data_IF_496099266482
#
_entry.id   IF_496099266482
#
_cell.length_a   1.000
_cell.length_b   1.000
_cell.length_c   1.000
_cell.angle_alpha   90.00
_cell.angle_beta   90.00
_cell.angle_gamma   90.00
#
_symmetry.space_group_name_H-M   'P 1'
#
loop_
_entity.id
_entity.type
_entity.pdbx_description
1 polymer ?
#
# COMPACT_ATOMS: atom_id res chain seq x y z
N UNK A 1 7.50 -57.51 61.29
CA UNK A 1 6.86 -56.44 62.34
C UNK A 1 6.72 -55.24 60.98
N UNK A 2 5.07 -55.11 61.46
CA UNK A 2 4.15 -54.11 60.68
C UNK A 2 4.47 -52.86 61.75
N UNK A 3 4.33 -51.68 61.17
CA UNK A 3 3.66 -50.18 61.97
C UNK A 3 3.63 -50.15 60.47
N UNK A 4 1.49 -49.70 60.22
CA UNK A 4 0.59 -49.44 59.27
C UNK A 4 1.04 -47.90 58.93
N UNK A 5 0.76 -47.16 58.01
CA UNK A 5 0.30 -45.47 57.40
C UNK A 5 -1.16 -45.81 57.30
N UNK A 6 -1.80 -44.81 57.37
CA UNK A 6 -3.07 -45.29 57.88
C UNK A 6 -3.74 -43.81 56.13
N UNK A 7 -4.42 -44.54 55.49
CA UNK A 7 -4.84 -43.90 54.37
C UNK A 7 -5.84 -42.82 55.05
N UNK A 8 -5.92 -42.00 54.79
CA UNK A 8 -7.67 -40.69 55.30
C UNK A 8 -7.92 -40.74 53.21
N UNK A 9 -9.28 -41.54 53.36
CA UNK A 9 -10.43 -41.31 52.58
C UNK A 9 -10.60 -39.72 52.95
N UNK A 10 -10.71 -38.56 51.91
CA UNK A 10 -11.88 -37.21 51.95
C UNK A 10 -13.17 -37.81 50.87
N UNK A 11 -14.34 -37.63 51.32
CA UNK A 11 -15.15 -38.05 50.04
C UNK A 11 -15.24 -37.14 48.87
N UNK A 12 -15.31 -36.89 47.75
CA UNK A 12 -15.49 -37.06 46.38
C UNK A 12 -17.29 -35.98 46.68
N UNK A 13 -17.15 -34.97 47.25
CA UNK A 13 -18.68 -34.40 46.49
C UNK A 13 -18.68 -34.14 44.71
N UNK A 14 -19.46 -34.36 44.00
CA UNK A 14 -19.61 -34.40 42.66
C UNK A 14 -21.00 -32.72 42.27
N UNK A 15 -19.97 -31.80 42.24
CA UNK A 15 -20.24 -30.97 41.41
C UNK A 15 -20.89 -30.54 39.96
N UNK A 16 -22.17 -30.53 40.01
CA UNK A 16 -22.56 -30.60 38.77
C UNK A 16 -22.45 -29.32 38.27
N UNK A 17 -21.73 -28.70 37.12
CA UNK A 17 -21.75 -27.22 37.08
C UNK A 17 -22.61 -27.35 35.97
N UNK A 18 -23.40 -26.23 35.70
CA UNK A 18 -24.37 -25.61 34.73
C UNK A 18 -23.46 -25.10 33.51
N UNK A 19 -23.90 -25.75 32.02
CA UNK A 19 -23.76 -25.64 31.08
C UNK A 19 -24.31 -23.89 30.58
N UNK A 20 -23.38 -23.21 31.11
CA UNK A 20 -23.59 -22.15 30.32
C UNK A 20 -22.62 -21.32 28.88
N UNK A 21 -23.71 -22.03 27.90
CA UNK A 21 -23.58 -21.22 26.60
C UNK A 21 -23.59 -19.57 26.98
N UNK A 22 -22.10 -19.46 27.07
CA UNK A 22 -22.07 -17.58 27.04
C UNK A 22 -20.60 -17.72 25.73
N UNK A 23 -20.85 -17.57 24.73
CA UNK A 23 -20.09 -17.40 23.52
C UNK A 23 -19.73 -15.96 23.77
N UNK A 24 -18.26 -15.42 24.49
CA UNK A 24 -17.85 -14.02 24.54
C UNK A 24 -17.78 -13.75 23.20
N UNK A 25 -17.64 -12.60 23.09
CA UNK A 25 -17.87 -11.95 21.73
C UNK A 25 -16.22 -12.50 20.96
N UNK A 26 -16.66 -12.66 19.58
CA UNK A 26 -15.46 -13.11 18.30
C UNK A 26 -14.41 -12.51 18.83
N UNK A 27 -13.19 -12.53 18.20
CA UNK A 27 -12.24 -11.51 17.49
C UNK A 27 -12.49 -10.26 17.03
N UNK A 28 -13.70 -11.02 15.67
CA UNK A 28 -14.28 -10.16 15.03
C UNK A 28 -15.10 -8.79 15.47
N UNK A 29 -15.76 -8.98 16.97
CA UNK A 29 -16.94 -8.06 17.20
C UNK A 29 -16.35 -7.01 18.28
N UNK A 30 -15.09 -7.87 19.05
CA UNK A 30 -13.97 -7.14 19.57
C UNK A 30 -13.50 -6.27 18.83
N UNK A 31 -12.96 -6.46 17.48
CA UNK A 31 -12.38 -5.68 16.32
C UNK A 31 -13.60 -4.70 15.80
N UNK A 32 -15.12 -4.56 15.62
CA UNK A 32 -15.87 -4.31 15.27
C UNK A 32 -16.01 -2.90 16.73
N UNK A 33 -16.01 -3.18 17.78
CA UNK A 33 -15.98 -2.27 19.12
C UNK A 33 -14.92 -1.68 18.82
N UNK A 34 -13.88 -2.13 18.94
CA UNK A 34 -12.35 -1.15 18.79
C UNK A 34 -12.44 -0.13 17.67
N UNK A 35 -12.99 -0.44 16.49
CA UNK A 35 -13.43 0.04 15.62
C UNK A 35 -14.08 1.57 16.30
N UNK A 36 -15.01 0.74 16.10
CA UNK A 36 -16.62 2.00 16.38
C UNK A 36 -15.82 2.88 17.63
N UNK A 37 -15.53 2.26 18.91
CA UNK A 37 -14.63 2.89 19.58
C UNK A 37 -13.25 4.46 18.85
N UNK A 38 -12.58 4.14 17.79
CA UNK A 38 -12.09 5.08 17.17
C UNK A 38 -13.01 5.58 16.11
N UNK A 39 -14.28 5.42 15.78
CA UNK A 39 -14.50 6.46 15.18
C UNK A 39 -15.45 7.43 15.87
N UNK A 40 -15.29 7.31 17.02
CA UNK A 40 -15.53 8.59 18.06
C UNK A 40 -14.63 10.31 18.13
N UNK A 41 -13.93 9.97 16.94
CA UNK A 41 -12.86 11.37 17.33
C UNK A 41 -13.82 11.57 15.62
N UNK A 42 -13.75 12.63 15.69
CA UNK A 42 -14.47 13.32 14.12
C UNK A 42 -13.61 12.77 13.18
N UNK A 43 -14.15 12.22 12.57
CA UNK A 43 -13.58 11.60 10.48
C UNK A 43 -13.88 12.77 9.79
N UNK A 44 -12.91 13.26 9.41
CA UNK A 44 -13.07 14.12 8.11
C UNK A 44 -12.96 13.19 6.46
N UNK A 45 -14.22 12.99 6.86
CA UNK A 45 -14.49 11.69 5.95
C UNK A 45 -13.95 12.58 3.98
N UNK A 46 -13.41 13.77 3.93
CA UNK A 46 -12.76 13.82 2.92
C UNK A 46 -11.64 13.30 2.17
N UNK A 47 -11.53 12.20 2.70
CA UNK A 47 -9.90 11.51 2.51
C UNK A 47 -10.34 9.62 1.71
N UNK A 48 -11.97 9.72 1.47
CA UNK A 48 -13.06 8.43 0.83
C UNK A 48 -12.01 8.63 -0.88
N UNK A 49 -11.39 7.69 -1.34
CA UNK A 49 -10.98 7.21 -2.32
C UNK A 49 -11.74 7.94 -3.54
N UNK A 50 -11.17 9.31 -3.91
CA UNK A 50 -11.71 9.83 -5.00
C UNK A 50 -12.22 9.43 -5.54
N UNK A 51 -13.71 9.95 -5.79
CA UNK A 51 -14.95 9.16 -6.14
C UNK A 51 -14.73 9.75 -7.09
N UNK A 52 -14.50 9.87 -8.56
CA UNK A 52 -15.30 10.09 -9.83
C UNK A 52 -15.70 9.01 -10.33
N UNK A 53 -17.38 9.15 -10.21
CA UNK A 53 -18.14 8.60 -10.51
C UNK A 53 -18.09 8.11 -12.10
N UNK A 54 -18.02 6.14 -11.89
CA UNK A 54 -18.07 5.76 -13.04
C UNK A 54 -18.93 4.80 -12.94
N UNK A 55 -20.45 4.65 -13.30
CA UNK A 55 -21.26 3.77 -13.30
C UNK A 55 -20.78 2.31 -14.42
N UNK A 56 -20.40 1.69 -13.66
CA UNK A 56 -20.21 0.66 -14.70
C UNK A 56 -21.68 -0.32 -14.78
N UNK A 57 -22.61 0.20 -15.89
CA UNK A 57 -23.59 -0.47 -16.10
C UNK A 57 -22.95 -2.10 -16.81
N UNK A 58 -23.27 -3.05 -16.42
CA UNK A 58 -23.50 -3.92 -17.38
C UNK A 58 -24.44 -4.32 -17.89
N UNK A 59 -24.71 -4.32 -19.24
CA UNK A 59 -25.54 -5.81 -19.26
C UNK A 59 -25.55 -6.39 -20.88
N UNK A 60 -25.17 -7.79 -20.15
CA UNK A 60 -24.99 -8.94 -21.44
C UNK A 60 -25.98 -9.20 -22.28
N UNK A 61 -25.86 -9.39 -23.46
CA UNK A 61 -27.30 -10.03 -24.32
C UNK A 61 -26.95 -11.01 -24.22
N UNK A 62 -28.30 -11.94 -23.34
CA UNK A 62 -28.25 -13.24 -23.82
C UNK A 62 -30.04 -13.58 -24.27
N UNK A 63 -29.78 -14.29 -25.17
CA UNK A 63 -31.08 -14.47 -26.28
C UNK A 63 -31.92 -15.13 -25.61
N UNK A 64 -33.90 -14.65 -25.67
CA UNK A 64 -34.61 -14.69 -25.18
C UNK A 64 -35.79 -14.32 -25.81
N UNK A 65 -36.54 -14.95 -26.88
CA UNK A 65 -38.00 -14.62 -27.37
C UNK A 65 -39.14 -14.40 -26.76
N UNK A 66 -40.17 -13.78 -27.08
CA UNK A 66 -41.33 -13.99 -27.05
C UNK A 66 -42.18 -12.67 -26.29
N UNK A 67 -43.36 -11.76 -27.15
CA UNK A 67 -44.34 -11.03 -26.42
C UNK A 67 -44.51 -10.02 -27.02
N UNK A 68 -45.45 -9.81 -28.57
CA UNK A 68 -45.72 -8.41 -28.86
C UNK A 68 -47.19 -7.80 -27.62
N UNK A 69 -47.17 -6.51 -27.76
CA UNK A 69 -47.89 -5.87 -28.29
C UNK A 69 -47.92 -4.32 -28.45
N UNK A 70 -48.57 -3.58 -29.47
CA UNK A 70 -48.76 -2.27 -29.99
C UNK A 70 -49.08 -1.58 -29.62
N UNK A 71 -49.42 0.16 -29.33
CA UNK A 71 -49.94 0.80 -29.81
C UNK A 71 -49.20 2.72 -30.01
N UNK A 72 -49.40 2.86 -31.30
CA UNK A 72 -49.77 3.19 -31.79
C UNK A 72 -50.61 5.05 -32.11
N UNK A 73 -50.01 6.09 -33.08
CA UNK A 73 -50.10 7.18 -33.20
C UNK A 73 -49.33 8.17 -34.36
N UNK A 74 -49.46 7.55 -35.91
CA UNK A 74 -48.77 8.18 -36.77
C UNK A 74 -49.20 9.52 -37.45
N UNK A 75 -49.02 10.12 -38.38
CA UNK A 75 -49.49 10.54 -39.48
C UNK A 75 -48.73 11.81 -40.19
N UNK A 76 -48.03 11.85 -41.64
CA UNK A 76 -48.38 11.37 -43.10
C UNK A 76 -48.25 11.96 -43.67
N UNK A 77 -47.49 11.44 -44.99
CA UNK A 77 -46.86 11.93 -46.39
C UNK A 77 -46.17 11.52 -47.60
N UNK A 78 -45.73 10.38 -47.83
CA UNK A 78 -45.66 10.08 -48.68
C UNK A 78 -44.55 11.01 -49.77
N UNK A 79 -43.41 10.64 -50.63
CA UNK A 79 -43.68 9.67 -51.86
C UNK A 79 -42.31 9.57 -52.42
N UNK A 80 -42.06 8.39 -52.56
CA UNK A 80 -41.10 7.57 -53.89
C UNK A 80 -40.08 7.72 -55.06
N UNK A 81 -39.16 7.48 -55.05
CA UNK A 81 -38.35 6.63 -56.50
C UNK A 81 -37.20 6.78 -56.66
N UNK A 82 -36.08 5.77 -56.34
CA UNK A 82 -35.95 4.75 -57.31
C UNK A 82 -35.10 4.83 -57.99
N UNK A 83 -33.70 4.25 -57.94
CA UNK A 83 -33.05 3.29 -58.78
C UNK A 83 -31.57 3.78 -58.45
N UNK A 84 -31.19 1.93 -57.58
CA UNK A 84 -30.30 0.84 -58.76
C UNK A 84 -29.42 1.36 -59.43
N UNK A 85 -28.51 0.25 -59.28
CA UNK A 85 -27.91 -1.89 -59.20
C UNK A 85 -26.81 -1.44 -58.84
N UNK A 86 -25.90 -2.52 -58.32
CA UNK A 86 -25.87 -3.79 -58.62
C UNK A 86 -24.55 -4.21 -59.85
N UNK A 87 -23.60 -4.99 -59.45
CA UNK A 87 -23.47 -6.63 -58.99
C UNK A 87 -22.20 -6.84 -58.84
N UNK A 88 -21.58 -7.90 -58.41
CA UNK A 88 -21.63 -9.65 -57.95
C UNK A 88 -20.53 -10.18 -58.03
N UNK A 89 -20.34 -10.88 -56.85
CA UNK A 89 -19.00 -12.47 -56.92
C UNK A 89 -19.05 -12.95 -56.40
N UNK A 90 -19.58 -14.53 -56.02
CA UNK A 90 -19.68 -15.02 -54.78
C UNK A 90 -18.78 -16.34 -55.04
N UNK A 91 -18.45 -17.04 -53.50
CA UNK A 91 -17.92 -18.35 -53.55
C UNK A 91 -16.85 -19.02 -53.54
N UNK A 92 -16.58 -19.83 -51.87
CA UNK A 92 -16.07 -21.09 -51.64
C UNK A 92 -15.43 -21.88 -52.99
N UNK A 93 -14.50 -22.77 -52.54
CA UNK A 93 -13.68 -24.02 -50.99
C UNK A 93 -13.29 -24.97 -51.52
N UNK A 94 -12.65 -25.86 -51.24
CA UNK A 94 -12.27 -27.03 -50.58
C UNK A 94 -11.10 -27.33 -50.28
N UNK A 95 -10.86 -28.35 -49.52
CA UNK A 95 -9.98 -29.19 -49.12
C UNK A 95 -8.59 -29.82 -48.92
N UNK A 96 -7.93 -30.06 -47.70
CA UNK A 96 -6.84 -30.94 -47.39
C UNK A 96 -5.81 -31.31 -47.86
N UNK A 97 -4.41 -31.96 -47.53
CA UNK A 97 -3.95 -32.46 -47.25
C UNK A 97 -3.01 -32.73 -45.50
N UNK A 98 -1.88 -33.63 -45.18
CA UNK A 98 -1.44 -33.33 -44.27
C UNK A 98 0.14 -33.40 -44.44
N UNK A 99 1.03 -33.22 -43.99
CA UNK A 99 1.98 -33.59 -43.33
C UNK A 99 3.02 -32.89 -42.60
N UNK A 100 3.63 -33.40 -41.32
CA UNK A 100 5.03 -33.63 -40.49
C UNK A 100 6.62 -32.80 -40.95
N UNK A 101 7.06 -32.46 -39.99
CA UNK A 101 8.64 -32.31 -39.45
C UNK A 101 9.69 -31.49 -39.77
N UNK A 102 10.09 -30.97 -38.83
CA UNK A 102 11.74 -30.68 -38.26
C UNK A 102 12.63 -29.34 -39.12
N UNK A 103 13.08 -29.07 -37.78
CA UNK A 103 14.70 -28.40 -37.94
C UNK A 103 14.82 -27.18 -38.67
N UNK A 104 15.62 -26.28 -38.24
CA UNK A 104 16.70 -25.69 -37.21
C UNK A 104 16.88 -24.79 -38.57
N UNK A 105 17.74 -23.69 -38.78
CA UNK A 105 18.98 -23.65 -38.28
C UNK A 105 19.56 -22.18 -37.74
N UNK A 106 20.41 -22.27 -37.21
CA UNK A 106 21.05 -20.55 -36.76
C UNK A 106 21.34 -19.54 -37.77
N UNK A 107 21.70 -18.31 -37.85
CA UNK A 107 23.32 -17.45 -38.18
C UNK A 107 22.62 -16.62 -38.53
N UNK A 108 23.24 -15.57 -37.38
CA UNK A 108 24.47 -15.34 -36.75
C UNK A 108 25.01 -13.98 -37.56
N UNK A 109 25.34 -12.91 -36.92
CA UNK A 109 26.88 -11.79 -37.43
C UNK A 109 26.79 -10.89 -38.20
N UNK A 110 26.91 -9.68 -38.54
CA UNK A 110 28.19 -9.12 -37.64
C UNK A 110 27.46 -7.45 -37.78
N UNK A 111 28.37 -6.54 -37.06
CA UNK A 111 28.87 -5.23 -36.92
C UNK A 111 28.54 -4.51 -37.82
N UNK A 112 28.71 -2.99 -37.63
CA UNK A 112 29.31 -2.08 -36.54
C UNK A 112 29.44 -0.66 -37.34
N UNK A 113 29.58 0.37 -36.60
CA UNK A 113 30.06 1.77 -36.62
C UNK A 113 29.21 3.06 -36.91
N UNK A 114 29.67 3.63 -35.33
CA UNK A 114 29.81 4.90 -35.23
C UNK A 114 30.19 5.93 -36.83
N UNK A 115 29.62 7.52 -36.38
CA UNK A 115 30.01 8.75 -36.73
C UNK A 115 29.34 9.78 -36.08
N UNK A 116 30.31 10.79 -35.53
CA UNK A 116 30.08 11.95 -34.75
C UNK A 116 29.46 13.15 -35.28
N UNK A 117 29.37 14.11 -34.59
CA UNK A 117 29.06 15.59 -34.80
C UNK A 117 28.17 16.99 -34.72
N UNK A 118 28.30 17.15 -33.96
CA UNK A 118 28.21 18.63 -33.83
C UNK A 118 27.87 20.02 -34.70
N UNK A 119 26.65 20.36 -34.24
CA UNK A 119 26.67 22.06 -34.14
C UNK A 119 26.46 22.81 -35.45
N UNK A 120 25.06 23.88 -35.17
CA UNK A 120 24.98 24.78 -35.18
C UNK A 120 24.10 25.73 -35.96
N UNK A 121 23.10 26.81 -36.43
CA UNK A 121 22.79 28.09 -36.52
C UNK A 121 22.68 28.29 -37.73
N UNK A 122 21.37 28.72 -38.23
CA UNK A 122 20.63 29.75 -37.85
C UNK A 122 19.34 30.64 -38.27
N UNK A 123 18.75 32.00 -38.03
CA UNK A 123 18.05 32.96 -38.28
C UNK A 123 17.30 32.86 -39.91
N UNK A 124 15.53 33.16 -39.93
CA UNK A 124 15.62 34.88 -39.57
C UNK A 124 14.10 35.07 -39.52
N UNK A 125 13.77 36.02 -38.78
CA UNK A 125 12.86 36.86 -39.12
C UNK A 125 11.04 36.59 -39.35
N UNK A 126 10.11 37.20 -39.12
CA UNK A 126 10.01 38.50 -38.75
C UNK A 126 8.06 38.99 -38.64
N UNK A 127 7.62 39.50 -38.02
CA UNK A 127 7.80 41.16 -37.28
C UNK A 127 6.49 41.63 -36.94
N UNK A 128 6.68 42.11 -35.53
CA UNK A 128 5.87 43.40 -35.37
C UNK A 128 4.09 43.01 -35.18
N UNK A 129 3.59 43.66 -33.66
CA UNK A 129 3.73 45.03 -33.85
C UNK A 129 3.39 45.66 -32.38
N UNK A 130 4.24 46.67 -31.95
CA UNK A 130 4.47 47.24 -30.55
C UNK A 130 2.68 48.36 -29.87
N UNK A 131 2.66 48.25 -28.66
CA UNK A 131 2.30 49.68 -28.31
C UNK A 131 2.21 49.49 -26.63
N UNK A 132 2.85 50.78 -25.93
CA UNK A 132 3.36 50.90 -25.17
C UNK A 132 2.65 51.72 -24.36
N UNK A 133 2.01 52.17 -23.09
CA UNK A 133 2.30 53.40 -21.99
C UNK A 133 2.01 52.47 -20.51
N UNK A 134 2.75 53.20 -20.02
CA UNK A 134 3.01 53.19 -18.27
C UNK A 134 2.24 54.74 -18.01
N UNK A 135 1.80 54.92 -16.39
CA UNK A 135 2.46 55.55 -15.79
C UNK A 135 1.31 55.40 -14.55
N UNK A 136 2.26 55.66 -13.04
CA UNK A 136 1.52 55.72 -11.83
C UNK A 136 0.23 56.30 -11.01
N UNK A 137 -0.81 55.99 -10.40
CA UNK A 137 -0.33 56.21 -8.62
C UNK A 137 -0.72 55.76 -7.38
N UNK A 138 -0.34 56.08 -6.26
CA UNK A 138 -0.71 55.51 -4.98
C UNK A 138 -1.88 55.78 -4.76
N UNK A 139 -2.99 55.13 -3.63
CA UNK A 139 -3.57 56.02 -2.62
C UNK A 139 -3.50 54.78 -1.47
N UNK A 140 -3.93 54.86 -0.15
CA UNK A 140 -3.78 54.43 0.77
C UNK A 140 -4.68 54.17 1.47
N UNK A 141 -5.14 53.52 2.70
CA UNK A 141 -5.58 53.11 4.02
C UNK A 141 -7.38 53.17 4.32
N UNK A 142 -8.10 52.98 5.08
CA UNK A 142 -7.60 52.62 6.55
C UNK A 142 -7.93 51.67 7.05
N UNK A 143 -6.63 51.20 8.08
CA UNK A 143 -7.34 50.61 9.41
C UNK A 143 -8.23 51.17 10.56
N UNK A 144 -8.90 50.25 11.20
CA UNK A 144 -9.35 50.36 12.58
C UNK A 144 -9.25 49.34 13.48
N UNK A 145 -8.74 49.57 14.21
CA UNK A 145 -8.51 48.41 15.52
C UNK A 145 -9.89 48.42 16.16
N UNK A 146 -10.40 47.68 17.41
CA UNK A 146 -10.37 47.17 18.55
C UNK A 146 -10.85 46.44 19.54
N UNK A 147 -9.85 46.14 20.29
CA UNK A 147 -9.96 44.89 21.85
C UNK A 147 -11.55 44.41 22.31
N UNK A 148 -11.27 43.26 22.52
CA UNK A 148 -11.87 43.20 23.84
C UNK A 148 -11.41 41.60 24.52
N UNK A 149 -10.94 41.61 25.50
CA UNK A 149 -10.39 40.87 26.27
C UNK A 149 -11.45 40.04 27.43
N UNK A 150 -11.13 38.65 27.65
CA UNK A 150 -11.99 38.08 28.43
C UNK A 150 -10.84 36.62 29.11
N UNK A 151 -10.68 37.41 30.45
CA UNK A 151 -10.70 35.92 30.75
C UNK A 151 -10.91 35.02 31.96
N UNK A 152 -10.54 34.03 32.22
CA UNK A 152 -11.55 33.30 33.13
C UNK A 152 -10.36 32.04 33.78
N UNK A 153 -10.03 32.58 34.92
CA UNK A 153 -8.97 32.29 35.78
C UNK A 153 -9.99 30.98 36.60
N UNK A 154 -9.43 30.16 36.63
CA UNK A 154 -9.62 28.96 37.48
C UNK A 154 -8.86 28.13 38.46
N UNK A 155 -8.36 29.20 39.73
CA UNK A 155 -7.43 28.39 40.70
C UNK A 155 -7.42 26.90 41.20
N UNK A 156 -6.13 26.36 41.15
CA UNK A 156 -5.78 25.10 42.09
C UNK A 156 -4.66 25.57 42.62
N UNK A 157 -4.57 25.50 44.05
CA UNK A 157 -3.38 25.23 44.98
C UNK A 157 -3.18 24.10 44.78
N UNK A 158 -2.19 23.76 44.81
CA UNK A 158 -1.33 22.99 46.28
C UNK A 158 -0.17 22.18 45.79
N UNK A 159 0.81 22.88 46.85
CA UNK A 159 1.99 21.86 47.22
C UNK A 159 3.11 21.89 46.31
N UNK A 160 4.67 22.36 46.58
CA UNK A 160 5.45 22.14 46.23
C UNK A 160 6.18 21.19 47.20
N UNK A 161 6.84 20.00 47.23
CA UNK A 161 7.37 18.92 47.48
C UNK A 161 8.79 19.13 46.71
N UNK A 162 10.15 19.28 47.60
CA UNK A 162 11.29 19.28 47.02
C UNK A 162 11.94 17.76 46.99
N UNK A 163 12.19 17.16 46.47
CA UNK A 163 13.02 15.90 46.95
C UNK A 163 13.98 15.96 45.87
N UNK A 164 15.33 15.89 46.31
CA UNK A 164 16.53 15.41 46.39
C UNK A 164 16.62 14.19 45.88
N UNK A 165 16.87 13.07 44.84
CA UNK A 165 18.04 11.78 45.09
C UNK A 165 18.84 11.81 43.64
N UNK A 166 19.90 11.84 43.54
CA UNK A 166 20.85 11.45 42.96
C UNK A 166 21.30 11.04 41.91
N UNK A 167 21.56 11.28 41.38
CA UNK A 167 22.55 11.50 39.65
C UNK A 167 23.38 9.92 40.06
N UNK A 168 23.26 9.01 39.30
CA UNK A 168 23.54 7.50 39.71
C UNK A 168 24.41 7.87 38.07
N UNK A 169 25.49 8.17 37.13
CA UNK A 169 25.96 8.26 35.87
C UNK A 169 26.15 6.64 36.05
N UNK A 170 25.57 5.58 34.90
CA UNK A 170 25.41 4.93 34.11
C UNK A 170 25.89 5.38 32.20
N UNK A 171 26.42 5.06 32.29
CA UNK A 171 27.65 4.63 30.99
C UNK A 171 26.98 4.79 29.43
N UNK A 172 26.73 5.27 28.61
CA UNK A 172 26.07 4.83 27.15
C UNK A 172 26.89 4.49 26.66
N UNK A 173 25.88 2.89 26.63
CA UNK A 173 26.03 1.84 25.88
C UNK A 173 24.91 2.03 24.28
N UNK A 174 25.21 2.83 23.78
CA UNK A 174 24.33 3.02 22.63
C UNK A 174 24.74 2.23 21.39
N UNK A 175 24.22 0.69 21.36
CA UNK A 175 24.22 -0.47 20.50
C UNK A 175 23.44 -1.87 20.28
N UNK A 176 22.40 -1.47 21.04
CA UNK A 176 21.62 -2.99 20.60
C UNK A 176 20.53 -3.12 21.19
N UNK A 177 19.53 -2.19 20.73
CA UNK A 177 18.20 -2.19 21.06
C UNK A 177 17.68 -2.05 19.48
N UNK A 178 18.01 -2.11 18.09
CA UNK A 178 17.80 -2.03 17.05
C UNK A 178 17.39 -3.17 16.13
N UNK A 179 18.04 -4.36 16.99
CA UNK A 179 18.02 -5.86 16.13
C UNK A 179 16.85 -6.41 16.47
N UNK A 180 15.77 -5.89 17.78
CA UNK A 180 14.71 -6.80 18.20
C UNK A 180 13.62 -5.75 17.23
N UNK A 181 13.87 -4.87 17.11
CA UNK A 181 12.59 -3.79 16.26
C UNK A 181 12.45 -4.52 14.80
N UNK A 182 13.67 -4.87 14.47
CA UNK A 182 13.22 -5.05 13.01
C UNK A 182 13.00 -6.72 12.83
N UNK A 183 13.42 -7.51 13.89
CA UNK A 183 12.72 -8.79 13.99
C UNK A 183 12.16 -9.46 15.16
N UNK A 184 11.29 -8.63 14.91
CA UNK A 184 9.99 -9.10 16.16
C UNK A 184 9.47 -10.57 16.63
N UNK A 185 9.31 -11.00 15.71
CA UNK A 185 9.72 -12.33 15.53
C UNK A 185 10.05 -13.41 15.05
N UNK A 186 11.37 -12.60 15.62
CA UNK A 186 12.88 -13.71 15.36
C UNK A 186 13.38 -13.34 13.68
N UNK A 187 14.61 -14.53 13.53
CA UNK A 187 15.56 -14.35 12.39
C UNK A 187 14.58 -15.32 11.55
N UNK A 188 13.79 -16.43 12.29
CA UNK A 188 13.14 -17.34 11.54
C UNK A 188 13.79 -18.42 11.44
N UNK A 189 13.66 -19.33 9.81
CA UNK A 189 14.76 -20.12 9.05
C UNK A 189 15.66 -19.51 8.50
N UNK A 190 15.59 -18.43 7.57
CA UNK A 190 16.68 -18.02 7.08
C UNK A 190 16.09 -15.94 6.90
N UNK A 191 16.88 -15.30 6.88
CA UNK A 191 16.75 -13.97 7.37
C UNK A 191 18.21 -13.01 6.42
N UNK A 192 17.78 -12.21 6.13
CA UNK A 192 18.72 -10.91 5.38
C UNK A 192 18.36 -9.40 5.89
N UNK A 193 19.53 -8.47 5.98
CA UNK A 193 19.30 -7.40 6.88
C UNK A 193 20.80 -5.87 5.88
N UNK A 194 19.96 -5.36 6.15
CA UNK A 194 20.77 -3.86 5.29
C UNK A 194 21.66 -3.39 6.49
N UNK A 195 20.83 -3.31 7.86
CA UNK A 195 21.64 -3.31 9.03
C UNK A 195 22.74 -3.07 9.52
N UNK A 196 23.30 -4.47 9.02
CA UNK A 196 24.67 -4.98 9.07
C UNK A 196 25.82 -4.47 7.99
N UNK A 197 25.40 -3.43 6.90
CA UNK A 197 25.93 -3.05 6.35
C UNK A 197 26.14 -3.27 5.06
N UNK A 198 25.23 -4.77 4.41
CA UNK A 198 25.04 -5.11 2.96
C UNK A 198 24.16 -4.15 2.96
N UNK A 199 24.41 -4.09 1.27
CA UNK A 199 24.13 -2.92 0.26
C UNK A 199 22.73 -3.21 -0.26
N UNK A 200 22.22 -2.18 -0.36
CA UNK A 200 20.48 -2.45 -0.68
C UNK A 200 20.48 -2.97 -2.55
N UNK A 201 21.25 -2.64 -3.21
CA UNK A 201 21.77 -3.19 -4.52
C UNK A 201 21.25 -4.78 -4.17
N UNK A 202 22.14 -5.37 -3.68
CA UNK A 202 22.57 -6.74 -3.65
C UNK A 202 21.48 -7.28 -3.02
N UNK A 203 20.66 -7.02 -1.90
CA UNK A 203 19.44 -7.67 -1.05
C UNK A 203 17.93 -7.46 -1.88
N UNK A 204 18.04 -5.95 -2.87
CA UNK A 204 16.69 -5.81 -3.06
C UNK A 204 16.66 -5.78 -4.64
N UNK A 205 17.59 -5.92 -5.37
CA UNK A 205 17.37 -6.72 -6.83
C UNK A 205 16.25 -6.64 -7.18
N UNK A 206 15.86 -5.19 -7.95
CA UNK A 206 14.69 -4.67 -8.44
C UNK A 206 14.05 -5.40 -9.84
N UNK A 207 13.07 -6.09 -9.73
CA UNK A 207 12.45 -7.31 -10.92
C UNK A 207 11.76 -6.02 -11.92
N UNK A 208 11.02 -5.00 -11.47
CA UNK A 208 10.45 -4.39 -12.34
C UNK A 208 10.40 -2.71 -11.94
N UNK A 209 11.32 -1.88 -12.88
CA UNK A 209 11.55 -0.86 -11.63
C UNK A 209 10.34 0.34 -12.84
N UNK A 210 9.59 1.00 -12.09
CA UNK A 210 9.14 2.73 -12.11
C UNK A 210 10.53 3.50 -11.93
N UNK A 211 9.98 4.71 -11.10
CA UNK A 211 11.44 5.25 -10.69
C UNK A 211 11.97 4.07 -9.94
N UNK A 212 13.55 4.33 -9.50
CA UNK A 212 14.04 3.91 -8.61
C UNK A 212 14.58 5.21 -7.79
N UNK A 213 14.79 4.58 -6.14
CA UNK A 213 15.19 5.48 -5.42
C UNK A 213 16.72 6.17 -5.67
N UNK A 214 16.92 7.06 -5.10
CA UNK A 214 18.30 7.84 -4.88
C UNK A 214 18.64 7.15 -4.01
N UNK A 215 20.16 7.07 -3.93
CA UNK A 215 20.99 6.74 -2.75
C UNK A 215 21.76 7.91 -2.00
N UNK A 216 21.25 7.83 -0.74
CA UNK A 216 21.65 9.70 -0.26
C UNK A 216 21.54 9.49 1.41
N UNK A 217 22.59 10.56 1.84
CA UNK A 217 22.40 10.16 3.82
C UNK A 217 21.13 11.25 4.08
N UNK A 218 20.54 10.26 4.98
CA UNK A 218 19.29 10.84 6.24
C UNK A 218 19.92 11.73 6.88
N UNK A 219 19.11 12.78 7.50
CA UNK A 219 19.56 13.96 8.48
C UNK A 219 20.20 13.32 9.71
N UNK A 220 20.38 12.47 10.18
CA UNK A 220 21.16 11.94 11.14
C UNK A 220 23.01 11.53 10.21
N UNK A 221 22.93 11.30 9.10
CA UNK A 221 24.16 11.09 8.81
C UNK A 221 24.69 9.57 7.84
N UNK A 222 23.35 8.87 8.55
CA UNK A 222 22.62 7.56 7.87
C UNK A 222 22.78 7.11 6.04
N UNK A 223 23.24 6.46 6.33
CA UNK A 223 23.09 5.98 4.60
C UNK A 223 21.75 5.38 4.37
N UNK A 224 20.63 5.47 3.41
CA UNK A 224 19.26 5.73 2.75
C UNK A 224 19.16 5.50 1.54
N UNK A 225 18.02 5.05 0.95
CA UNK A 225 16.88 5.21 -0.01
C UNK A 225 16.09 6.34 0.28
N UNK A 226 16.57 6.92 -0.89
CA UNK A 226 15.87 8.40 -0.52
C UNK A 226 14.62 8.43 -1.82
N UNK A 227 13.37 8.81 -1.27
CA UNK A 227 12.12 8.84 -2.19
C UNK A 227 11.73 10.89 -1.91
N UNK A 228 11.86 11.34 -3.48
CA UNK A 228 11.85 12.77 -3.53
C UNK A 228 10.78 12.88 -4.11
N UNK A 229 9.82 14.00 -3.33
CA UNK A 229 8.53 14.52 -3.71
C UNK A 229 8.54 16.12 -3.97
N UNK A 230 8.81 16.39 -4.97
CA UNK A 230 8.54 17.77 -5.65
C UNK A 230 7.02 18.26 -5.35
N UNK A 231 7.10 19.93 -5.06
CA UNK A 231 5.95 20.15 -5.18
C UNK A 231 4.98 20.11 -6.47
N UNK A 232 3.20 19.70 -6.12
CA UNK A 232 2.51 19.21 -7.36
C UNK A 232 2.58 17.80 -8.09
N UNK A 233 3.84 16.79 -7.39
CA UNK A 233 3.64 15.33 -7.08
C UNK A 233 2.16 14.75 -6.78
N UNK A 234 2.06 14.40 -7.99
CA UNK A 234 0.76 12.88 -7.49
C UNK A 234 1.18 11.59 -8.44
N UNK A 235 1.00 10.17 -7.81
CA UNK A 235 0.69 9.42 -8.19
C UNK A 235 2.48 8.46 -8.47
N UNK A 236 1.88 7.35 -8.94
CA UNK A 236 3.49 6.17 -8.97
C UNK A 236 4.01 6.92 -9.96
N UNK A 237 3.89 7.30 -10.87
CA UNK A 237 4.93 7.42 -11.99
C UNK A 237 5.90 9.16 -11.72
N UNK A 238 5.03 10.46 -11.14
CA UNK A 238 5.87 11.18 -11.03
C UNK A 238 6.68 11.19 -9.45
N UNK A 239 6.96 10.99 -8.70
CA UNK A 239 7.58 11.05 -7.84
C UNK A 239 7.67 9.84 -7.04
N UNK A 240 8.85 9.63 -5.89
CA UNK A 240 8.93 8.65 -5.50
C UNK A 240 9.65 7.48 -5.54
N UNK A 241 9.49 6.49 -5.26
CA UNK A 241 10.50 4.91 -6.25
C UNK A 241 8.89 4.03 -6.00
N UNK A 242 9.44 3.17 -7.46
CA UNK A 242 8.51 2.05 -7.77
C UNK A 242 8.88 0.81 -8.25
N UNK A 243 9.31 -0.27 -7.35
CA UNK A 243 9.80 -1.39 -7.89
C UNK A 243 9.34 -2.38 -6.97
N UNK A 244 9.45 -3.97 -7.59
CA UNK A 244 9.72 -5.09 -6.90
C UNK A 244 10.73 -5.87 -6.76
N UNK A 245 10.70 -6.81 -6.09
CA UNK A 245 11.63 -7.48 -5.55
C UNK A 245 11.50 -8.86 -5.14
N UNK A 246 12.33 -9.65 -5.55
CA UNK A 246 12.27 -11.09 -4.87
C UNK A 246 12.17 -11.55 -3.36
N UNK A 247 12.67 -10.76 -2.92
CA UNK A 247 13.08 -11.05 -1.70
C UNK A 247 14.08 -12.41 -1.58
N UNK A 248 14.86 -12.58 -2.39
CA UNK A 248 15.37 -14.17 -2.42
C UNK A 248 17.38 -13.46 -2.60
N UNK A 249 17.90 -13.42 -1.17
CA UNK A 249 19.18 -12.99 -0.96
C UNK A 249 19.87 -14.09 0.40
N UNK A 250 20.81 -14.53 -0.22
CA UNK A 250 22.33 -15.64 0.41
C UNK A 250 20.90 -16.68 1.04
N UNK A 251 20.56 -17.64 0.72
CA UNK A 251 19.43 -18.34 0.70
C UNK A 251 18.28 -18.30 1.60
N UNK A 252 17.98 -16.96 1.76
CA UNK A 252 16.31 -16.67 2.06
C UNK A 252 15.41 -16.63 0.45
N UNK A 253 14.34 -17.76 0.32
CA UNK A 253 13.66 -17.50 -0.93
C UNK A 253 12.41 -17.37 -0.09
N UNK A 254 11.78 -16.70 -0.04
CA UNK A 254 10.10 -16.15 0.55
C UNK A 254 9.29 -16.90 -0.32
N UNK A 255 9.07 -17.63 -1.50
CA UNK A 255 8.47 -18.11 -2.79
C UNK A 255 8.01 -19.72 -2.23
N UNK A 256 8.96 -20.04 -1.53
CA UNK A 256 8.71 -21.58 -0.37
C UNK A 256 7.84 -20.77 0.52
N UNK A 257 7.97 -20.17 1.51
CA UNK A 257 7.32 -19.80 2.48
C UNK A 257 5.92 -19.56 2.94
N UNK A 258 5.14 -19.79 3.97
CA UNK A 258 4.22 -19.98 4.24
C UNK A 258 3.84 -18.90 5.24
N UNK A 259 5.17 -18.06 5.76
CA UNK A 259 5.49 -17.11 6.75
C UNK A 259 6.17 -16.20 6.63
N UNK A 260 5.96 -14.81 6.51
CA UNK A 260 7.65 -14.11 6.24
C UNK A 260 7.20 -12.75 7.14
N UNK A 261 7.99 -12.28 7.47
CA UNK A 261 8.12 -11.18 7.96
C UNK A 261 8.92 -10.04 7.11
N UNK A 262 8.23 -8.60 6.92
CA UNK A 262 9.34 -7.41 6.16
C UNK A 262 9.57 -6.21 7.58
N UNK A 263 10.31 -5.82 7.51
CA UNK A 263 10.79 -4.44 8.08
C UNK A 263 11.60 -3.74 7.73
N UNK A 264 11.75 -2.54 7.74
CA UNK A 264 12.44 -1.10 7.17
C UNK A 264 12.37 0.11 8.25
N UNK A 265 13.20 0.77 8.42
CA UNK A 265 12.70 2.16 9.29
C UNK A 265 12.83 3.20 8.23
N UNK A 266 11.72 4.32 8.70
CA UNK A 266 11.75 5.41 8.15
C UNK A 266 11.64 6.66 8.39
N UNK A 267 11.99 7.32 8.04
CA UNK A 267 12.60 8.91 8.44
C UNK A 267 11.34 10.16 7.63
N UNK A 268 10.61 10.72 7.73
CA UNK A 268 9.84 11.15 7.00
C UNK A 268 10.16 12.43 7.41
N UNK A 269 10.71 13.60 6.78
CA UNK A 269 11.43 15.40 6.97
C UNK A 269 10.72 15.49 8.09
N UNK A 270 11.33 16.31 9.06
CA UNK A 270 10.62 17.53 9.91
C UNK A 270 9.61 18.25 9.22
N UNK A 271 8.67 18.02 9.59
CA UNK A 271 7.03 18.79 9.31
C UNK A 271 6.66 18.90 8.41
N UNK A 272 7.37 16.99 7.33
CA UNK A 272 6.31 16.48 6.64
C UNK A 272 4.97 16.29 6.41
N UNK A 273 4.44 17.23 5.54
CA UNK A 273 2.99 17.28 5.56
C UNK A 273 2.42 16.25 4.50
N UNK A 274 1.54 15.78 4.95
CA UNK A 274 0.82 14.32 4.85
C UNK A 274 0.05 14.68 3.63
N UNK A 275 -1.00 15.43 3.63
CA UNK A 275 -2.01 15.90 2.69
C UNK A 275 -3.04 14.84 3.29
N UNK A 276 -3.53 14.17 2.12
CA UNK A 276 -4.55 13.25 1.87
C UNK A 276 -3.81 11.93 2.27
N UNK A 277 -2.55 11.61 1.91
CA UNK A 277 -2.33 10.27 2.17
C UNK A 277 -1.12 9.94 0.98
N UNK A 278 -0.58 8.71 1.49
CA UNK A 278 0.29 8.41 -0.04
C UNK A 278 0.85 6.40 0.84
N UNK A 279 1.13 6.10 -0.44
CA UNK A 279 1.84 4.35 0.07
C UNK A 279 3.67 4.43 0.42
N UNK A 280 2.97 3.37 1.67
CA UNK A 280 4.39 2.96 1.77
C UNK A 280 4.67 1.39 1.79
N UNK A 281 5.99 1.06 1.47
CA UNK A 281 6.49 -0.82 1.15
C UNK A 281 5.70 -1.43 2.08
N UNK A 282 5.31 -2.52 1.18
CA UNK A 282 4.61 -3.45 2.07
C UNK A 282 5.02 -5.53 1.05
N UNK A 283 4.61 -6.24 1.50
CA UNK A 283 4.74 -7.44 0.69
C UNK A 283 3.68 -7.57 -0.44
N UNK A 284 4.10 -8.50 -1.18
CA UNK A 284 3.12 -8.93 -2.42
C UNK A 284 2.96 -10.72 -2.47
N UNK A 285 1.98 -11.24 -3.31
CA UNK A 285 1.83 -12.55 -3.61
C UNK A 285 1.30 -12.91 -4.48
N UNK A 286 0.96 -14.09 -4.88
CA UNK A 286 -0.03 -14.30 -5.77
C UNK A 286 -0.10 -15.92 -6.78
N UNK A 287 -0.43 -16.14 -7.81
CA UNK A 287 -0.41 -17.57 -8.50
C UNK A 287 0.84 -17.54 -9.30
N UNK A 288 1.29 -16.40 -9.84
CA UNK A 288 2.27 -16.13 -10.67
C UNK A 288 2.87 -14.95 -10.61
N UNK A 289 4.23 -15.12 -10.86
CA UNK A 289 4.77 -13.59 -10.71
C UNK A 289 4.42 -12.24 -11.07
N UNK A 290 3.56 -12.71 -12.37
CA UNK A 290 3.00 -11.74 -13.28
C UNK A 290 1.70 -11.71 -12.66
N UNK A 291 0.90 -12.05 -11.73
CA UNK A 291 0.07 -12.14 -11.31
C UNK A 291 0.24 -10.82 -9.72
N UNK A 292 1.15 -11.35 -9.34
CA UNK A 292 1.53 -11.07 -7.87
C UNK A 292 2.16 -9.25 -8.43
N UNK A 293 2.76 -9.28 -9.00
CA UNK A 293 2.68 -7.72 -9.81
C UNK A 293 1.53 -6.59 -9.97
N UNK A 294 0.36 -7.69 -10.29
CA UNK A 294 -0.51 -6.59 -10.41
C UNK A 294 -1.68 -6.60 -9.65
N UNK A 295 -1.55 -6.53 -8.51
CA UNK A 295 -2.72 -6.29 -7.25
C UNK A 295 -2.04 -4.97 -6.44
N UNK A 296 -2.85 -3.97 -7.59
CA UNK A 296 -2.72 -2.26 -7.28
C UNK A 296 -3.38 -1.69 -7.96
N UNK A 297 -3.81 -0.22 -7.95
CA UNK A 297 -4.37 0.72 -8.67
C UNK A 297 -5.96 0.62 -8.58
N UNK A 298 -6.72 0.60 -9.45
CA UNK A 298 -8.21 0.19 -9.86
C UNK A 298 -8.53 -0.86 -10.54
N UNK A 299 -7.55 -1.79 -10.51
CA UNK A 299 -7.61 -2.61 -11.57
C UNK A 299 -9.01 -4.01 -11.31
N UNK A 300 -9.78 -4.36 -11.55
CA UNK A 300 -10.70 -5.44 -11.03
C UNK A 300 -11.17 -6.61 -11.82
N UNK A 301 -9.94 -6.77 -12.49
CA UNK A 301 -9.76 -8.20 -13.25
C UNK A 301 -8.73 -9.48 -12.12
N UNK A 302 -9.07 -10.60 -12.11
CA UNK A 302 -7.86 -11.47 -11.69
C UNK A 302 -7.75 -11.01 -10.27
N UNK A 303 -8.47 -10.59 -9.64
CA UNK A 303 -7.76 -9.78 -7.75
C UNK A 303 -8.28 -11.18 -7.40
N UNK A 304 -8.35 -12.19 -8.19
CA UNK A 304 -8.70 -13.38 -6.75
C UNK A 304 -6.95 -14.19 -6.92
N UNK A 305 -6.42 -14.01 -8.12
CA UNK A 305 -5.15 -14.36 -8.30
C UNK A 305 -3.91 -13.59 -7.63
N UNK A 306 -4.01 -12.73 -6.76
CA UNK A 306 -3.04 -11.93 -5.70
C UNK A 306 -3.17 -11.36 -5.22
N UNK A 307 -2.11 -10.92 -4.38
CA UNK A 307 -2.67 -9.60 -2.82
C UNK A 307 -1.50 -8.61 -2.82
N UNK A 308 -1.55 -7.86 -2.43
CA UNK A 308 -0.94 -7.37 -1.82
C UNK A 308 -0.83 -6.41 -0.30
N UNK A 309 -0.20 -6.60 0.79
CA UNK A 309 -0.16 -6.23 1.71
C UNK A 309 0.67 -5.09 2.15
N UNK A 310 0.81 -3.95 2.48
CA UNK A 310 1.25 -2.62 1.95
C UNK A 310 0.64 -1.98 3.27
N UNK A 311 1.36 -1.14 3.86
CA UNK A 311 0.95 0.10 4.59
C UNK A 311 0.68 1.81 3.89
N UNK A 312 -0.24 2.47 4.37
CA UNK A 312 -0.30 3.92 3.78
C UNK A 312 -0.24 5.07 4.96
N UNK A 313 0.47 5.92 4.91
CA UNK A 313 0.37 7.37 5.39
C UNK A 313 -1.40 8.02 5.25
N UNK A 314 -1.64 8.96 6.02
CA UNK A 314 -2.60 9.70 5.86
C UNK A 314 -2.88 10.67 6.82
N UNK A 315 -4.05 11.70 6.70
CA UNK A 315 -3.81 12.95 7.07
C UNK A 315 -4.01 13.61 8.50
N UNK A 316 -2.63 14.03 8.62
CA UNK A 316 -2.15 14.46 10.54
C UNK A 316 -1.39 12.97 10.11
N UNK A 317 -0.68 12.01 9.53
CA UNK A 317 0.19 10.99 10.12
C UNK A 317 -0.31 9.78 10.28
N UNK A 318 -1.81 9.61 10.41
CA UNK A 318 -2.24 8.53 10.43
C UNK A 318 -1.90 7.09 10.01
N UNK A 319 -1.28 6.38 10.54
CA UNK A 319 -1.28 4.95 9.80
C UNK A 319 -2.27 4.03 9.58
N UNK A 320 -2.12 3.52 8.23
CA UNK A 320 -3.12 2.03 7.65
C UNK A 320 -2.65 0.94 7.64
N UNK A 321 -2.91 -0.43 7.35
CA UNK A 321 -2.57 -1.89 6.82
C UNK A 321 -3.62 -1.07 5.53
N UNK A 322 -2.82 -1.32 4.34
CA UNK A 322 -3.84 -0.75 2.74
C UNK A 322 -3.52 -2.00 2.03
N UNK A 323 -4.68 -3.29 2.16
CA UNK A 323 -4.27 -4.31 1.16
C UNK A 323 -5.17 -4.38 -0.08
N UNK A 324 -4.64 -5.40 -0.91
CA UNK A 324 -5.48 -5.29 -1.89
C UNK A 324 -5.72 -7.08 -1.54
N UNK A 325 -6.67 -8.00 -1.30
CA UNK A 325 -6.98 -9.22 -1.06
C UNK A 325 -7.94 -9.87 -2.33
N UNK A 326 -7.65 -10.86 -2.17
CA UNK A 326 -8.74 -11.63 -3.32
C UNK A 326 -9.89 -12.18 -2.58
N UNK A 327 -10.24 -12.27 -1.48
CA UNK A 327 -11.56 -11.82 -0.61
C UNK A 327 -11.08 -10.72 0.54
N UNK A 328 -12.41 -9.67 0.45
CA UNK A 328 -11.87 -8.53 1.14
C UNK A 328 -12.16 -8.64 2.79
N UNK A 329 -10.83 -8.43 3.74
CA UNK A 329 -10.92 -8.38 5.09
C UNK A 329 -12.39 -7.42 5.63
N UNK A 330 -12.57 -6.55 5.19
CA UNK A 330 -13.68 -5.20 5.52
C UNK A 330 -14.99 -5.44 5.22
N UNK A 331 -14.70 -6.58 4.33
CA UNK A 331 -16.61 -6.63 3.94
C UNK A 331 -16.95 -5.35 2.96
N UNK A 332 -15.65 -4.40 2.27
CA UNK A 332 -15.85 -3.46 1.59
C UNK A 332 -15.10 -3.80 0.02
N UNK A 333 -15.61 -3.58 -1.02
CA UNK A 333 -14.74 -3.78 -2.27
C UNK A 333 -15.15 -2.37 -2.74
N UNK A 334 -14.69 -1.54 -2.52
CA UNK A 334 -14.32 -0.09 -3.72
C UNK A 334 -13.92 0.06 -4.75
N UNK A 335 -13.00 -1.00 -5.32
CA UNK A 335 -12.09 -1.33 -6.59
C UNK A 335 -10.77 -0.67 -5.96
N UNK A 336 -10.24 -0.40 -4.84
CA UNK A 336 -9.07 -0.18 -4.49
C UNK A 336 -8.77 -1.44 -3.83
N UNK A 337 -7.63 -0.90 -2.86
CA UNK A 337 -7.17 -1.07 -1.68
C UNK A 337 -8.80 -1.22 -0.39
N UNK A 338 -8.02 -2.25 0.33
CA UNK A 338 -8.78 -1.70 2.16
C UNK A 338 -8.29 -0.73 2.62
N UNK A 339 -8.81 -0.04 3.65
CA UNK A 339 -7.94 0.79 4.72
C UNK A 339 -8.67 0.36 5.81
N UNK A 340 -7.41 -0.56 6.34
CA UNK A 340 -7.79 -1.02 7.74
C UNK A 340 -6.84 -0.98 8.93
N UNK A 341 -7.75 -0.88 9.98
CA UNK A 341 -7.60 0.43 11.33
C UNK A 341 -6.72 1.41 10.93
N UNK A 342 -7.04 2.62 10.10
CA UNK A 342 -6.52 3.97 10.22
C UNK A 342 -6.30 4.52 10.92
N UNK A 343 -5.48 4.96 11.79
CA UNK A 343 -5.15 5.40 12.82
C UNK A 343 -4.75 5.00 14.11
N UNK A 344 -4.48 3.56 13.36
CA UNK A 344 -4.16 2.44 14.78
C UNK A 344 -2.80 3.11 15.43
N UNK A 345 -1.67 4.15 14.35
CA UNK A 345 -0.26 4.19 14.58
C UNK A 345 -0.33 5.48 14.07
N UNK A 346 0.51 7.02 14.01
CA UNK A 346 1.02 7.49 13.79
C UNK A 346 2.48 7.68 12.99
N UNK A 347 2.60 7.98 11.51
CA UNK A 347 4.07 8.03 11.39
C UNK A 347 4.64 9.70 11.85
N UNK A 348 5.54 9.07 12.40
CA UNK A 348 6.24 10.30 12.81
C UNK A 348 6.78 11.41 11.77
N UNK A 349 7.18 12.54 11.89
CA UNK A 349 7.80 13.57 11.39
C UNK A 349 9.40 13.39 12.23
N UNK A 350 10.15 14.06 11.32
CA UNK A 350 11.68 14.43 12.11
C UNK A 350 12.55 13.63 12.71
N UNK A 351 11.83 12.28 12.81
CA UNK A 351 12.49 11.10 13.02
C UNK A 351 12.13 9.30 12.81
N UNK A 352 13.11 8.69 13.36
CA UNK A 352 13.09 7.31 12.46
C UNK A 352 11.74 6.82 13.40
N UNK A 353 10.76 6.20 12.52
CA UNK A 353 10.02 4.52 12.98
C UNK A 353 10.29 3.33 12.13
N UNK A 354 10.81 2.49 12.76
CA UNK A 354 10.90 1.44 12.64
C UNK A 354 9.34 0.42 12.37
N UNK A 355 8.84 -0.27 11.33
CA UNK A 355 7.70 -1.20 11.04
C UNK A 355 8.18 -2.30 10.52
N UNK A 356 7.57 -2.84 11.42
CA UNK A 356 7.72 -4.31 10.71
C UNK A 356 6.37 -5.17 10.40
N UNK A 357 6.23 -6.30 9.38
CA UNK A 357 5.00 -6.52 8.93
C UNK A 357 4.99 -8.07 9.09
N UNK A 358 4.32 -8.98 9.32
CA UNK A 358 4.43 -10.55 9.18
C UNK A 358 3.56 -10.66 8.48
N UNK A 359 3.20 -11.45 7.50
CA UNK A 359 2.14 -12.21 6.78
C UNK A 359 2.21 -13.62 7.09
N UNK A 360 1.24 -14.11 7.10
CA UNK A 360 1.49 -15.71 7.06
C UNK A 360 -0.04 -15.69 6.15
N UNK A 361 0.29 -16.71 5.24
CA UNK A 361 -0.76 -17.40 4.48
C UNK A 361 -2.03 -18.11 4.92
N UNK A 362 -3.00 -17.97 4.42
CA UNK A 362 -4.72 -19.32 5.11
C UNK A 362 -4.07 -20.36 4.03
N UNK A 363 -4.48 -21.61 4.78
CA UNK A 363 -4.85 -23.00 3.77
C UNK A 363 -5.81 -22.39 3.10
N UNK A 364 -5.57 -23.16 1.55
CA UNK A 364 -6.63 -22.54 0.30
C UNK A 364 -7.58 -23.53 0.90
N UNK A 365 -9.20 -21.87 0.64
CA UNK A 365 -10.63 -23.13 1.47
C UNK A 365 -10.69 -22.37 2.74
N UNK A 366 -9.62 -21.78 3.36
CA UNK A 366 -9.93 -21.98 4.67
C UNK A 366 -9.46 -20.08 5.06
N UNK A 367 -10.05 -19.52 6.14
CA UNK A 367 -9.65 -17.91 6.08
C UNK A 367 -8.47 -17.94 7.44
N UNK A 368 -7.57 -18.80 7.89
CA UNK A 368 -6.75 -19.11 8.55
C UNK A 368 -5.53 -18.02 8.55
N UNK A 369 -5.80 -17.10 7.94
CA UNK A 369 -4.49 -16.09 7.55
C UNK A 369 -4.29 -15.01 8.62
N UNK A 370 -3.20 -14.82 8.88
CA UNK A 370 -2.73 -13.78 9.71
C UNK A 370 -2.25 -12.47 8.92
N UNK A 371 -1.89 -11.07 9.26
CA UNK A 371 -1.50 -10.67 9.29
C UNK A 371 -1.18 -9.59 10.92
N UNK A 372 0.02 -8.89 10.77
CA UNK A 372 0.21 -8.06 12.39
C UNK A 372 1.45 -7.00 11.79
N UNK A 373 0.90 -5.90 12.24
CA UNK A 373 2.18 -4.64 12.46
C UNK A 373 2.88 -4.38 13.65
N UNK A 374 4.06 -4.33 13.33
CA UNK A 374 4.90 -3.88 14.98
C UNK A 374 5.85 -2.49 14.49
N UNK A 375 5.03 -1.65 15.09
CA UNK A 375 6.08 -0.54 15.31
C UNK A 375 6.62 0.02 16.27
N UNK A 376 7.99 0.25 15.92
CA UNK A 376 9.00 0.89 16.98
C UNK A 376 9.02 0.00 18.28
N UNK A 377 8.92 -1.55 17.58
CA UNK A 377 8.73 -2.66 18.65
C UNK A 377 7.56 -3.76 19.05
N UNK A 378 6.19 -2.37 19.08
CA UNK A 378 4.72 -2.61 19.64
C UNK A 378 3.61 -2.63 18.32
N UNK A 379 3.21 -4.51 18.84
CA UNK A 379 2.32 -4.94 17.95
C UNK A 379 0.96 -3.67 17.91
N UNK A 380 0.33 -2.75 16.93
CA UNK A 380 -0.20 -2.27 17.10
C UNK A 380 -1.68 -2.76 16.30
N UNK A 381 -1.47 -3.53 14.81
CA UNK A 381 -2.60 -4.49 14.29
C UNK A 381 -2.13 -5.40 14.18
N UNK A 382 -2.75 -6.66 14.66
CA UNK A 382 -2.91 -7.72 14.47
C UNK A 382 -4.31 -8.67 14.18
N UNK A 383 -4.62 -8.60 12.73
CA UNK A 383 -5.57 -9.78 11.76
C UNK A 383 -5.59 -10.53 12.14
N UNK A 384 -6.37 -11.43 12.16
CA UNK A 384 -6.73 -12.92 11.84
C UNK A 384 -7.79 -13.22 10.85
N UNK A 385 -7.96 -14.33 10.53
CA UNK A 385 -9.25 -15.04 9.49
C UNK A 385 -9.03 -14.11 8.40
N UNK A 386 -7.29 -13.54 8.07
CA UNK A 386 -7.28 -13.41 6.72
C UNK A 386 -7.44 -13.95 5.94
N UNK A 387 -7.78 -14.01 4.48
CA UNK A 387 -7.71 -14.62 3.13
C UNK A 387 -6.63 -13.78 2.05
N UNK A 388 -5.51 -14.62 2.19
CA UNK A 388 -4.54 -14.31 0.90
C UNK A 388 -4.39 -15.29 0.38
N UNK A 389 -4.69 -16.36 -0.14
CA UNK A 389 -4.77 -17.48 -1.29
C UNK A 389 -6.22 -18.06 -1.14
N UNK A 390 -7.16 -18.16 -2.21
CA UNK A 390 -8.05 -18.90 -2.88
C UNK A 390 -7.96 -19.87 -3.77
N UNK A 391 -6.49 -19.70 -4.43
CA UNK A 391 -6.05 -20.81 -5.53
C UNK A 391 -4.78 -21.56 -4.75
N UNK A 392 -4.64 -22.44 -5.58
CA UNK A 392 -3.43 -24.06 -4.75
C UNK A 392 -2.16 -22.65 -5.78
N UNK A 393 -1.34 -22.97 -5.22
CA UNK A 393 0.51 -22.15 -5.47
C UNK A 393 0.60 -20.82 -5.21
N UNK A 394 -0.54 -20.08 -4.67
CA UNK A 394 -0.49 -19.10 -4.34
C UNK A 394 0.72 -19.00 -3.16
N UNK A 395 1.98 -17.69 -3.60
CA UNK A 395 3.00 -17.49 -2.64
C UNK A 395 2.95 -16.26 -2.49
N UNK A 396 4.14 -16.05 -1.74
CA UNK A 396 4.51 -14.75 -1.09
C UNK A 396 5.74 -14.51 -2.32
N UNK A 397 5.90 -13.42 -3.13
CA UNK A 397 7.11 -13.36 -3.97
C UNK A 397 7.89 -12.28 -3.45
N UNK A 398 7.97 -11.52 -2.50
CA UNK A 398 8.69 -10.53 -1.96
C UNK A 398 8.68 -8.88 -1.58
N UNK A 399 8.79 -7.93 -2.10
CA UNK A 399 8.91 -6.77 -1.63
C UNK A 399 7.89 -5.79 -2.51
N UNK A 400 7.05 -5.17 -2.05
CA UNK A 400 6.80 -4.13 -2.88
C UNK A 400 7.17 -3.34 -2.93
N UNK A 401 7.82 -2.36 -2.96
CA UNK A 401 8.94 -1.07 -2.48
C UNK A 401 8.40 -0.37 -3.75
N UNK A 402 6.84 0.58 -2.89
CA UNK A 402 6.50 2.29 -3.73
C UNK A 402 6.33 2.66 -2.56
N UNK A 403 6.38 3.92 -2.92
CA UNK A 403 6.34 5.37 -1.98
C UNK A 403 5.72 6.29 -3.02
N UNK A 404 4.91 6.87 -3.14
CA UNK A 404 3.88 8.44 -3.73
C UNK A 404 2.67 9.08 -2.81
N UNK A 405 2.95 9.74 -2.97
CA UNK A 405 1.39 11.15 -2.47
C UNK A 405 0.39 10.20 -3.76
N UNK A 406 -0.81 9.98 -2.76
CA UNK A 406 -1.98 9.56 -4.02
C UNK A 406 -2.94 8.78 -3.43
N UNK A 407 -4.11 7.80 -4.08
CA UNK A 407 -4.96 9.35 -5.13
C UNK A 407 -4.40 9.00 -6.42
N UNK A 408 -5.42 10.21 -6.85
CA UNK A 408 -5.27 10.18 -8.33
C UNK A 408 -5.59 11.55 -9.02
N UNK A 409 -5.55 12.46 -7.63
CA UNK A 409 -6.14 13.87 -8.15
C UNK A 409 -5.21 14.64 -7.51
N UNK A 410 -5.40 16.62 -7.73
CA UNK A 410 -4.13 17.25 -7.46
C UNK A 410 -4.34 17.44 -5.81
N UNK A 411 -5.16 17.34 -5.36
CA UNK A 411 -5.68 17.41 -4.18
C UNK A 411 -4.73 16.35 -2.95
N UNK A 412 -4.38 15.32 -3.58
CA UNK A 412 -3.57 14.16 -3.02
C UNK A 412 -2.00 14.90 -3.19
N UNK A 413 -1.63 16.18 -3.90
CA UNK A 413 -0.68 16.26 -4.20
C UNK A 413 0.36 16.74 -3.14
N UNK A 414 1.84 16.32 -3.03
CA UNK A 414 2.48 17.75 -2.48
C UNK A 414 2.72 18.80 -2.42
N UNK A 415 2.57 19.16 -1.38
CA UNK A 415 2.34 20.68 -1.76
C UNK A 415 3.90 21.54 -1.24
N UNK A 416 4.48 21.19 -1.15
CA UNK A 416 6.39 21.23 -0.99
C UNK A 416 7.49 20.08 -1.66
N UNK A 417 8.54 20.87 -1.82
CA UNK A 417 9.32 19.30 -2.11
C UNK A 417 9.69 18.88 -0.80
N UNK A 418 9.29 17.71 -0.86
CA UNK A 418 9.68 17.03 0.19
C UNK A 418 10.23 15.53 0.37
N UNK A 419 11.09 14.61 1.58
CA UNK A 419 11.91 13.46 1.06
C UNK A 419 11.31 12.80 2.48
N UNK A 420 11.29 11.49 2.14
CA UNK A 420 11.26 10.17 2.78
C UNK A 420 12.35 9.27 2.66
N UNK A 421 13.05 9.18 3.88
CA UNK A 421 14.46 8.41 3.70
C UNK A 421 14.17 6.56 4.29
N UNK A 422 14.52 5.52 3.45
CA UNK A 422 14.30 4.32 4.17
C UNK A 422 15.36 3.97 4.29
N UNK A 423 15.96 3.21 5.45
CA UNK A 423 17.26 2.43 5.80
C UNK A 423 16.81 1.12 6.55
N UNK A 424 17.67 0.13 6.40
CA UNK A 424 17.16 -1.01 8.06
C UNK A 424 16.36 -1.85 7.04
N UNK A 425 16.40 -2.50 5.91
CA UNK A 425 15.50 -3.40 5.13
C UNK A 425 15.93 -4.50 5.16
N UNK A 426 14.37 -5.31 6.23
CA UNK A 426 14.78 -6.94 6.28
C UNK A 426 13.99 -7.40 6.05
N UNK A 427 13.95 -8.55 5.97
CA UNK A 427 13.33 -10.03 5.24
C UNK A 427 13.65 -10.96 6.32
N UNK A 428 12.91 -11.89 7.03
CA UNK A 428 13.05 -13.20 7.56
C UNK A 428 11.74 -14.19 6.94
N UNK A 429 12.41 -15.59 6.11
CA UNK A 429 11.26 -16.54 6.16
C UNK A 429 11.28 -16.88 7.60
N UNK A 430 9.59 -17.32 7.92
CA UNK A 430 9.53 -17.91 9.89
C UNK A 430 8.75 -19.20 9.35
N UNK A 431 8.71 -19.66 8.51
CA UNK A 431 7.78 -20.99 8.61
C UNK A 431 7.31 -21.21 6.78
#
# INVERSE_FOLDING_TARGET
>A
MYTSTLLYLLPLLSLSLPTSAAGGPTPREIYEAASRRAALSPRDDTDSHGHGKYNALLNSHGHGHVGRRSHGGGLEGKKLVRRKKVKAGKRAGSTCRASSASESTATATLEAQQNNAIAKSSSSSSSSSASTSTYAEETAYPTMSSSTTAEWQSSATSASATASSTTSSESAASTSSSGSSLFPWGTGSASWTTSDGTSFESVLKPLTAGKLPSHGTSPDGSDSLVANFPAGTVGLSSAGFSFYTTGAHDGVEVDSANEVSFSYSVYLKDGFNFVKGGKMPGLYGGTSLSQAKSCSGGRQDSRDSCFSARLMWRTNGQGEIYDYLPVPYTDTDTGYGESIQRGAYEWATGKWTTVAMRVKLNDVGSSNGEQELVVDGHSVISLKDVTFATSEGTKIYGIMAQTFFGGHTDDWASPTDQNIWFKDWSLAVLS
#
